data_IF_365774321537
#
_entry.id   IF_365774321537
#
_cell.length_a   1.000
_cell.length_b   1.000
_cell.length_c   1.000
_cell.angle_alpha   90.00
_cell.angle_beta   90.00
_cell.angle_gamma   90.00
#
_symmetry.space_group_name_H-M   'P 1'
#
loop_
_entity.id
_entity.type
_entity.pdbx_description
1 polymer ?
#
# COMPACT_ATOMS: atom_id res chain seq x y z
N UNK A 1 -11.91 19.11 9.44
CA UNK A 1 -11.69 18.23 8.42
C UNK A 1 -9.94 17.89 8.69
N UNK A 2 -9.26 17.67 8.60
CA UNK A 2 -7.41 17.97 8.45
C UNK A 2 -7.74 17.00 6.99
N UNK A 3 -7.12 17.46 6.15
CA UNK A 3 -6.91 17.71 4.95
C UNK A 3 -5.54 16.81 4.15
N UNK A 4 -5.96 15.68 4.69
CA UNK A 4 -4.16 15.16 4.21
C UNK A 4 -3.96 15.07 2.97
N UNK A 5 -4.91 15.22 2.15
CA UNK A 5 -4.45 15.55 0.44
C UNK A 5 -4.38 16.87 0.74
N UNK A 6 -4.45 17.61 0.75
CA UNK A 6 -4.45 19.13 1.36
C UNK A 6 -2.64 19.21 0.91
N UNK A 7 -2.03 18.97 2.91
CA UNK A 7 -1.08 18.76 2.66
C UNK A 7 -0.04 17.68 2.67
N UNK A 8 -0.37 16.83 1.77
CA UNK A 8 0.77 15.68 0.80
C UNK A 8 1.01 16.77 -0.69
N UNK A 9 -0.09 17.43 -0.97
CA UNK A 9 -0.03 18.36 -1.97
C UNK A 9 0.83 19.66 -1.76
N UNK A 10 0.98 19.95 -1.05
CA UNK A 10 2.33 21.06 -0.17
C UNK A 10 3.25 20.62 0.00
N UNK A 11 3.66 19.07 0.12
CA UNK A 11 4.45 18.33 0.48
C UNK A 11 4.91 17.36 -1.24
N UNK A 12 4.59 18.22 -1.92
CA UNK A 12 4.57 16.98 -3.32
C UNK A 12 6.25 17.65 -3.84
N UNK A 13 6.87 18.48 -3.82
CA UNK A 13 7.94 18.83 -4.30
C UNK A 13 9.08 18.73 -3.08
N UNK A 14 8.98 18.34 -2.10
CA UNK A 14 9.95 18.08 -0.90
C UNK A 14 10.38 16.59 -1.08
N UNK A 15 11.41 16.88 -1.12
CA UNK A 15 12.39 14.76 -1.85
C UNK A 15 12.05 14.19 -0.75
N UNK A 16 11.56 14.19 0.76
CA UNK A 16 11.61 13.67 1.82
C UNK A 16 10.25 12.82 1.57
N UNK A 17 9.00 13.05 0.94
CA UNK A 17 8.25 12.63 0.44
C UNK A 17 8.31 12.07 -0.83
N UNK A 18 8.92 12.06 -2.13
CA UNK A 18 9.45 10.72 -2.80
C UNK A 18 9.88 9.71 -2.10
N UNK A 19 10.79 9.91 -1.49
CA UNK A 19 11.91 9.08 -0.44
C UNK A 19 10.79 8.25 0.43
N UNK A 20 10.18 8.54 0.81
CA UNK A 20 8.58 8.21 1.72
C UNK A 20 8.49 7.21 1.03
N UNK A 21 8.05 7.37 -0.01
CA UNK A 21 7.07 6.69 -0.93
C UNK A 21 8.22 5.67 -1.67
N UNK A 22 9.10 5.79 -2.04
CA UNK A 22 9.84 4.60 -2.76
C UNK A 22 10.66 3.97 -1.53
N UNK A 23 10.71 4.25 -0.22
CA UNK A 23 10.68 3.15 0.85
C UNK A 23 9.92 2.10 1.52
N UNK A 24 8.63 3.10 1.57
CA UNK A 24 7.41 2.40 1.83
C UNK A 24 6.53 1.40 0.42
N UNK A 25 7.02 1.53 -0.76
CA UNK A 25 6.02 0.89 -1.61
C UNK A 25 7.14 0.38 -2.69
N UNK A 26 7.94 1.11 -2.63
CA UNK A 26 8.93 0.79 -4.25
C UNK A 26 9.32 -0.74 -4.36
N UNK A 27 9.91 -1.70 -2.98
CA UNK A 27 9.33 -2.77 -3.47
C UNK A 27 8.17 -3.59 -4.23
N UNK A 28 7.42 -2.60 -3.77
CA UNK A 28 6.07 -3.65 -4.09
C UNK A 28 5.74 -3.53 -5.83
N UNK A 29 5.97 -2.12 -5.89
CA UNK A 29 5.86 -1.52 -7.66
C UNK A 29 6.93 -2.48 -8.32
N UNK A 30 8.03 -2.31 -7.71
CA UNK A 30 9.16 -3.10 -8.39
C UNK A 30 8.88 -4.63 -8.98
N UNK A 31 8.19 -5.77 -7.82
CA UNK A 31 7.54 -6.43 -8.09
C UNK A 31 6.12 -6.87 -9.36
N UNK A 32 5.36 -5.23 -9.17
CA UNK A 32 4.64 -5.53 -10.25
C UNK A 32 4.97 -5.06 -11.88
N UNK A 33 5.77 -4.62 -11.72
CA UNK A 33 6.88 -4.16 -13.09
C UNK A 33 7.68 -5.65 -13.52
N UNK A 34 8.15 -6.49 -12.53
CA UNK A 34 8.71 -7.77 -13.18
C UNK A 34 8.15 -8.94 -13.21
N UNK A 35 6.82 -9.24 -12.38
CA UNK A 35 6.27 -10.65 -12.21
C UNK A 35 4.96 -9.73 -11.91
N UNK A 36 4.10 -11.66 -12.30
CA UNK A 36 2.77 -11.33 -12.12
C UNK A 36 2.46 -12.17 -11.07
N UNK A 37 1.30 -12.27 -10.52
CA UNK A 37 0.19 -11.61 -10.75
C UNK A 37 0.59 -9.74 -9.55
N UNK A 38 -0.16 -8.80 -10.01
CA UNK A 38 0.69 -7.46 -9.13
C UNK A 38 0.05 -7.55 -8.28
N UNK A 39 0.42 -6.99 -7.25
CA UNK A 39 -0.15 -7.20 -5.75
C UNK A 39 -0.07 -5.63 -5.33
N UNK A 40 0.09 -4.64 -5.81
CA UNK A 40 -0.17 -3.44 -5.55
C UNK A 40 -1.83 -3.26 -5.38
N UNK A 41 -2.74 -3.74 -6.23
CA UNK A 41 -3.82 -3.47 -6.14
C UNK A 41 -4.23 -4.11 -4.96
N UNK A 42 -3.90 -5.19 -4.43
CA UNK A 42 -4.44 -6.28 -3.53
C UNK A 42 -3.76 -5.20 -1.67
N UNK A 43 -2.87 -4.47 -1.46
CA UNK A 43 -2.49 -3.90 -0.65
C UNK A 43 -3.47 -2.59 -1.01
N UNK A 44 -3.64 -1.91 -1.87
CA UNK A 44 -4.53 -1.02 -1.60
C UNK A 44 -6.42 -1.32 -1.60
N UNK A 45 -6.69 -2.17 -1.82
CA UNK A 45 -8.08 -2.59 -1.56
C UNK A 45 -8.00 -2.95 0.36
N UNK A 46 -6.70 -3.93 0.35
CA UNK A 46 -6.78 -4.18 1.35
C UNK A 46 -7.07 -2.90 2.79
N UNK A 47 -6.72 -1.59 2.67
CA UNK A 47 -5.93 -0.65 3.37
C UNK A 47 -6.98 0.35 3.13
N UNK A 48 -7.87 0.50 1.50
CA UNK A 48 -9.19 1.06 1.80
C UNK A 48 -10.18 0.22 2.83
N UNK A 49 -9.80 -0.97 2.82
CA UNK A 49 -11.11 -1.55 4.01
C UNK A 49 -10.53 -1.70 5.10
N UNK A 50 -9.52 -0.84 5.16
CA UNK A 50 -8.94 -1.16 6.67
C UNK A 50 -8.58 -2.24 6.89
N UNK A 51 -8.06 -2.99 6.56
CA UNK A 51 -7.53 -4.30 7.43
C UNK A 51 -8.45 -5.14 6.97
N UNK A 52 -9.33 -4.91 7.21
CA UNK A 52 -10.55 -6.02 7.39
C UNK A 52 -10.44 -7.25 5.92
N UNK A 53 -9.67 -8.22 6.30
CA UNK A 53 -9.33 -9.22 5.06
C UNK A 53 -10.77 -9.85 4.42
N UNK A 54 -11.75 -10.21 5.11
CA UNK A 54 -12.82 -10.76 4.65
C UNK A 54 -13.10 -9.86 3.14
N UNK A 55 -13.80 -8.41 3.67
CA UNK A 55 -14.07 -7.38 2.72
C UNK A 55 -13.23 -7.48 1.66
N UNK A 56 -11.68 -7.17 1.35
CA UNK A 56 -11.16 -7.67 0.69
C UNK A 56 -10.66 -8.51 -0.65
N UNK A 57 -11.16 -9.79 0.09
CA UNK A 57 -11.00 -11.17 -0.59
C UNK A 57 -12.94 -10.93 -1.61
N UNK A 58 -13.44 -10.33 -0.99
CA UNK A 58 -15.17 -10.09 -1.63
C UNK A 58 -14.79 -9.34 -2.88
N UNK A 59 -14.18 -8.23 -2.48
CA UNK A 59 -13.97 -6.78 -2.97
C UNK A 59 -12.78 -7.09 -5.06
N UNK A 60 -11.92 -8.46 -4.18
CA UNK A 60 -10.71 -8.49 -5.51
C UNK A 60 -11.54 -10.23 -5.74
N UNK A 61 -12.37 -10.27 -5.62
CA UNK A 61 -13.00 -11.83 -5.78
C UNK A 61 -12.17 -12.74 -5.70
N UNK A 62 -11.45 -12.98 -4.66
CA UNK A 62 -10.30 -13.86 -4.01
C UNK A 62 -10.90 -14.63 -3.16
N UNK A 63 -10.62 -16.00 -3.33
CA UNK A 63 -10.92 -16.74 -1.90
C UNK A 63 -9.85 -16.13 -0.54
N UNK A 64 -9.81 -16.87 0.70
CA UNK A 64 -9.42 -16.36 1.62
C UNK A 64 -7.94 -16.76 1.14
N UNK A 65 -7.73 -18.23 0.89
CA UNK A 65 -6.32 -18.64 0.94
C UNK A 65 -5.44 -17.76 -0.25
N UNK A 66 -5.90 -17.27 -1.56
CA UNK A 66 -4.92 -16.96 -2.28
C UNK A 66 -4.89 -15.21 -1.35
N UNK A 67 -6.25 -14.73 -0.85
CA UNK A 67 -5.65 -13.03 -0.26
C UNK A 67 -4.54 -13.33 0.38
N UNK A 68 -4.77 -14.43 1.79
CA UNK A 68 -3.63 -14.36 2.80
C UNK A 68 -2.21 -14.85 2.17
N UNK A 69 -2.06 -15.65 0.77
CA UNK A 69 -0.35 -15.60 0.65
C UNK A 69 -0.22 -14.41 -0.35
N UNK A 70 -1.33 -13.72 -0.98
CA UNK A 70 -0.95 -12.25 -0.93
C UNK A 70 -0.34 -11.14 -0.33
N UNK A 71 -1.00 -11.19 1.20
CA UNK A 71 -0.55 -10.23 2.43
C UNK A 71 0.82 -10.66 2.70
N UNK A 72 0.65 -12.20 2.85
CA UNK A 72 2.02 -12.97 3.07
C UNK A 72 2.83 -12.40 2.40
N UNK A 73 2.93 -12.19 1.05
CA UNK A 73 4.12 -12.23 -0.01
C UNK A 73 3.98 -10.69 -0.04
N UNK A 74 3.54 -9.32 0.21
CA UNK A 74 3.11 -7.69 0.29
C UNK A 74 4.13 -7.59 1.89
N UNK A 75 3.61 -8.48 2.74
CA UNK A 75 4.52 -8.26 4.29
C UNK A 75 6.21 -8.63 3.93
N UNK A 76 6.41 -9.70 3.05
CA UNK A 76 7.82 -10.15 2.81
C UNK A 76 8.77 -9.16 1.88
N UNK A 77 8.10 -8.73 0.73
CA UNK A 77 8.58 -7.85 -0.12
C UNK A 77 8.73 -6.56 0.77
N UNK A 78 7.86 -5.83 1.64
CA UNK A 78 8.08 -4.45 2.07
C UNK A 78 8.96 -4.90 3.55
N UNK A 79 9.35 -6.09 3.89
CA UNK A 79 10.03 -6.12 5.20
C UNK A 79 8.98 -5.45 6.54
N UNK A 80 7.50 -5.71 6.04
CA UNK A 80 6.69 -5.03 7.25
C UNK A 80 5.79 -6.30 7.54
N UNK A 81 5.04 -5.75 8.83
CA UNK A 81 4.05 -6.32 9.50
C UNK A 81 2.65 -5.63 9.25
N UNK A 82 1.75 -6.59 8.20
CA UNK A 82 0.86 -5.92 7.64
C UNK A 82 -0.21 -5.96 8.93
N UNK A 83 -0.27 -6.48 9.88
CA UNK A 83 -0.97 -6.17 11.29
C UNK A 83 -0.71 -5.56 12.33
N UNK A 84 0.48 -4.97 12.23
CA UNK A 84 1.05 -3.45 12.90
C UNK A 84 0.19 -2.56 12.48
N UNK A 85 -0.37 -1.62 13.31
CA UNK A 85 -1.32 -0.01 12.83
C UNK A 85 -0.11 0.66 12.61
N UNK A 86 1.10 0.71 13.05
CA UNK A 86 1.93 1.73 12.73
C UNK A 86 2.39 1.87 10.99
N UNK A 87 2.88 0.41 10.51
CA UNK A 87 2.84 0.10 9.31
C UNK A 87 1.80 0.25 8.58
N UNK A 88 0.43 -0.31 8.84
CA UNK A 88 -0.77 0.21 8.30
C UNK A 88 -1.12 1.89 7.90
N UNK A 89 -0.60 2.43 8.72
CA UNK A 89 -0.87 4.19 8.80
C UNK A 89 0.06 4.59 7.33
N UNK A 90 1.43 4.23 7.82
CA UNK A 90 2.66 4.39 6.74
C UNK A 90 2.53 4.18 5.35
N UNK A 91 1.73 2.88 4.88
CA UNK A 91 1.28 2.70 3.91
C UNK A 91 0.16 2.71 3.06
N UNK A 92 -0.59 3.18 3.99
CA UNK A 92 -2.00 3.97 3.90
C UNK A 92 -1.49 5.56 3.27
N UNK A 93 -0.52 5.99 3.59
CA UNK A 93 -0.18 7.70 3.23
C UNK A 93 0.69 7.21 2.38
N UNK A 94 1.57 6.39 2.09
CA UNK A 94 2.75 6.65 0.85
C UNK A 94 1.79 6.19 -0.33
N UNK A 95 0.49 5.40 -0.05
CA UNK A 95 -0.23 5.16 -0.82
C UNK A 95 -1.01 6.29 -1.74
N UNK A 96 -1.50 6.98 -0.89
CA UNK A 96 -2.15 8.50 -1.02
C UNK A 96 -0.84 9.50 -1.78
N UNK A 97 0.27 9.75 -1.07
CA UNK A 97 1.44 10.85 -1.12
C UNK A 97 1.89 10.02 -2.82
N UNK A 98 1.86 8.93 -3.28
CA UNK A 98 2.36 8.48 -4.87
C UNK A 98 1.68 8.92 -5.66
N UNK A 99 0.60 9.73 -5.64
CA UNK A 99 -0.38 10.38 -6.47
C UNK A 99 0.01 11.81 -6.62
N UNK A 100 0.91 12.30 -5.52
CA UNK A 100 1.73 13.59 -6.00
C UNK A 100 2.83 14.24 -5.87
N UNK A 101 3.63 12.63 -5.77
CA UNK A 101 4.94 12.97 -6.09
C UNK A 101 5.39 11.97 -7.59
N UNK A 102 6.14 12.90 -8.33
CA UNK A 102 6.51 12.51 -10.19
C UNK A 102 7.42 11.25 -10.09
#
# INVERSE_FOLDING_TARGET
>A
RLDIDLLLWRLRDHPDLAAFVDRAIGPLRDHDHRSKPPLLPTLETYLAHAGRKAETARELHLNRQTLYNRLARIGELLGTDLDDPQTVLALSLALRARRHVS
#
